data_IF_134412790375
#
_entry.id   IF_134412790375
#
_cell.length_a   1.000
_cell.length_b   1.000
_cell.length_c   1.000
_cell.angle_alpha   90.00
_cell.angle_beta   90.00
_cell.angle_gamma   90.00
#
_symmetry.space_group_name_H-M   'P 1'
#
loop_
_entity.id
_entity.type
_entity.pdbx_description
1 polymer ?
#
# COMPACT_ATOMS: atom_id res chain seq x y z
N UNK A 1 30.17 -1.32 3.91
CA UNK A 1 29.73 0.30 3.64
C UNK A 1 28.12 -0.11 3.07
N UNK A 2 27.34 0.62 3.04
CA UNK A 2 25.46 0.26 2.39
C UNK A 2 25.68 1.68 1.79
N UNK A 3 25.40 1.54 0.45
CA UNK A 3 24.84 2.63 -0.41
C UNK A 3 23.63 3.27 -0.19
N UNK A 4 23.46 4.25 -1.19
CA UNK A 4 21.61 4.45 -1.12
C UNK A 4 20.90 3.25 -1.16
N UNK A 5 19.69 3.70 -0.39
CA UNK A 5 18.92 2.28 -0.86
C UNK A 5 17.10 2.99 -0.57
N UNK A 6 16.34 1.77 -1.28
CA UNK A 6 14.92 2.14 -1.31
C UNK A 6 14.20 1.39 0.14
N UNK A 7 13.60 2.26 0.92
CA UNK A 7 13.17 1.51 2.32
C UNK A 7 11.78 1.12 1.62
N UNK A 8 10.74 1.77 1.19
CA UNK A 8 9.77 1.62 0.84
C UNK A 8 9.23 2.16 -0.41
N UNK A 9 7.64 1.46 -0.57
CA UNK A 9 7.49 1.99 -1.97
C UNK A 9 5.89 2.03 -2.24
N UNK A 10 4.99 2.53 -2.60
CA UNK A 10 3.48 2.35 -2.28
C UNK A 10 3.23 1.62 -4.13
N UNK A 11 2.16 0.98 -4.18
CA UNK A 11 1.34 0.49 -5.57
C UNK A 11 -0.51 0.78 -4.85
N UNK A 12 -0.66 1.45 -6.02
CA UNK A 12 -2.43 1.57 -5.54
C UNK A 12 -2.98 0.33 -6.71
N UNK A 13 -4.18 0.13 -6.20
CA UNK A 13 -5.04 -1.30 -6.85
C UNK A 13 -6.53 -0.91 -6.23
N UNK A 14 -7.67 -0.80 -7.37
CA UNK A 14 -8.75 -0.55 -7.26
C UNK A 14 -9.56 -1.59 -6.10
N UNK A 15 -8.85 -2.89 -5.27
CA UNK A 15 -9.15 -3.94 -4.81
C UNK A 15 -8.09 -4.44 -3.90
N UNK A 16 -7.58 -3.98 -2.49
CA UNK A 16 -6.81 -4.66 -2.16
C UNK A 16 -6.58 -5.77 -1.65
N UNK A 17 -8.30 -5.70 -1.22
CA UNK A 17 -9.27 -7.20 -0.93
C UNK A 17 -8.72 -8.33 -1.31
N UNK A 18 -9.02 -8.21 -3.11
CA UNK A 18 -8.48 -9.50 -4.15
C UNK A 18 -6.86 -9.71 -3.52
N UNK A 19 -5.91 -8.75 -3.28
CA UNK A 19 -5.14 -9.51 -2.91
C UNK A 19 -4.83 -9.45 -1.83
N UNK A 20 -5.38 -9.47 -0.60
CA UNK A 20 -5.56 -10.30 0.56
C UNK A 20 -5.96 -11.19 0.94
N UNK A 21 -6.60 -11.85 0.18
CA UNK A 21 -7.26 -12.89 -0.29
C UNK A 21 -6.54 -14.37 -0.85
N UNK A 22 -5.22 -13.79 -2.11
CA UNK A 22 -4.40 -14.44 -2.51
C UNK A 22 -3.02 -14.70 -1.47
N UNK A 23 -3.08 -13.12 -1.18
CA UNK A 23 -1.93 -13.82 0.13
C UNK A 23 -2.33 -14.57 0.76
N UNK A 24 -3.97 -14.40 1.63
CA UNK A 24 -4.31 -15.80 2.77
C UNK A 24 -4.15 -17.33 1.97
N UNK A 25 -4.25 -17.55 0.35
CA UNK A 25 -4.89 -18.76 0.15
C UNK A 25 -3.47 -19.18 -0.41
N UNK A 26 -2.33 -18.50 0.07
CA UNK A 26 -0.60 -18.78 -0.29
C UNK A 26 -0.22 -18.83 1.42
N UNK A 27 -0.82 -18.76 1.89
CA UNK A 27 -0.09 -18.70 3.44
C UNK A 27 0.80 -17.54 3.46
N UNK A 28 0.78 -16.06 2.08
CA UNK A 28 1.60 -15.24 2.66
C UNK A 28 1.21 -14.27 3.64
N UNK A 29 2.71 -13.59 3.74
CA UNK A 29 2.48 -12.43 5.16
C UNK A 29 2.29 -11.09 4.64
N UNK A 30 1.17 -10.47 5.74
CA UNK A 30 0.99 -9.16 5.49
C UNK A 30 0.87 -8.81 6.80
N UNK A 31 0.67 -7.04 6.65
CA UNK A 31 0.43 -6.53 7.91
C UNK A 31 -1.18 -5.47 7.08
N UNK A 32 -2.26 -5.19 8.12
CA UNK A 32 -3.30 -4.25 7.70
C UNK A 32 -2.81 -2.77 7.63
N UNK A 33 -3.38 -2.12 6.82
CA UNK A 33 -3.67 -0.80 7.07
C UNK A 33 -4.07 0.00 8.13
N UNK A 34 -4.24 0.11 8.89
CA UNK A 34 -4.84 0.36 10.32
C UNK A 34 -6.55 -0.41 10.15
N UNK A 35 -7.33 0.26 11.68
CA UNK A 35 -8.52 -0.70 11.71
C UNK A 35 -9.57 -0.82 10.30
N UNK A 36 -9.53 -0.75 9.24
CA UNK A 36 -10.01 -0.26 7.78
C UNK A 36 -9.62 -1.74 6.93
N UNK A 37 -9.86 -2.59 6.57
CA UNK A 37 -9.56 -3.71 5.76
C UNK A 37 -9.35 -2.89 4.01
N UNK A 38 -10.33 -1.48 3.89
CA UNK A 38 -10.03 -0.86 3.19
C UNK A 38 -9.30 -0.41 2.69
N UNK A 39 -8.57 -0.29 3.88
CA UNK A 39 -7.39 1.04 3.73
C UNK A 39 -5.88 0.38 3.04
N UNK A 40 -5.85 -1.21 2.98
CA UNK A 40 -4.62 -1.53 1.71
C UNK A 40 -4.15 -2.25 3.41
N UNK A 41 -2.98 -2.91 2.48
CA UNK A 41 -2.12 -3.68 3.48
C UNK A 41 -0.51 -3.23 3.33
N UNK A 42 0.34 -3.78 4.11
CA UNK A 42 1.85 -3.95 4.06
C UNK A 42 2.04 -5.35 3.64
N UNK A 43 3.14 -5.68 3.08
CA UNK A 43 3.85 -6.58 2.81
C UNK A 43 4.87 -6.47 1.95
N UNK A 44 6.05 -7.77 2.54
CA UNK A 44 7.73 -7.43 1.95
C UNK A 44 7.65 -8.73 0.65
N UNK A 45 7.81 -8.22 -0.56
CA UNK A 45 7.61 -9.41 -1.47
C UNK A 45 8.74 -9.19 -1.65
N UNK A 46 9.03 -11.07 -1.83
CA UNK A 46 10.67 -11.12 -1.91
C UNK A 46 11.60 -10.80 -3.04
N UNK A 47 10.68 -10.67 -4.04
CA UNK A 47 11.04 -10.23 -5.48
C UNK A 47 11.78 -8.87 -5.33
N UNK A 48 11.38 -8.03 -4.30
CA UNK A 48 11.93 -6.92 -4.00
C UNK A 48 13.21 -6.90 -2.68
N UNK A 49 13.83 -7.50 -2.50
CA UNK A 49 14.70 -7.38 -1.59
C UNK A 49 14.22 -7.35 -0.67
N UNK A 50 13.19 -7.09 0.30
CA UNK A 50 12.97 -7.14 1.64
C UNK A 50 12.50 -5.59 1.68
N UNK A 51 12.23 -4.81 0.50
CA UNK A 51 11.70 -3.48 0.62
C UNK A 51 9.98 -3.82 1.20
N UNK A 52 9.78 -2.87 2.62
CA UNK A 52 8.75 -2.66 2.36
C UNK A 52 7.35 -2.05 1.10
N UNK A 53 6.10 -2.84 0.88
CA UNK A 53 5.62 -2.92 0.14
C UNK A 53 4.17 -2.15 1.07
N UNK A 54 3.38 -0.74 0.38
CA UNK A 54 2.10 -0.39 1.06
C UNK A 54 1.56 -0.74 -0.26
N UNK A 55 0.09 -1.33 -0.02
CA UNK A 55 -0.52 -1.71 -1.21
C UNK A 55 -2.07 -0.86 -0.88
N UNK A 56 -2.33 -0.08 -1.63
CA UNK A 56 -3.48 1.03 -1.05
C UNK A 56 -4.90 1.38 -1.91
N UNK A 57 -5.61 1.36 -1.70
CA UNK A 57 -6.88 1.84 -2.60
C UNK A 57 -6.05 3.34 -3.42
N UNK A 58 -7.22 3.19 -4.55
CA UNK A 58 -6.44 4.29 -5.44
C UNK A 58 -6.91 5.95 -5.10
N UNK A 59 -5.53 6.21 -4.68
CA UNK A 59 -4.78 8.09 -4.08
C UNK A 59 -5.11 8.03 -3.29
N UNK A 60 -4.99 6.60 -2.05
CA UNK A 60 -4.55 6.98 -0.65
C UNK A 60 -3.47 7.32 -0.46
N UNK A 61 -2.45 6.77 -1.15
CA UNK A 61 -0.74 6.99 -0.90
C UNK A 61 -0.53 8.54 -1.26
N UNK A 62 -1.14 9.04 -2.01
CA UNK A 62 -0.70 10.32 -2.81
C UNK A 62 -0.82 11.83 -1.48
N UNK A 63 -2.49 11.19 -0.77
CA UNK A 63 -2.83 12.36 1.16
C UNK A 63 -1.74 12.13 1.87
N UNK A 64 -0.61 11.03 1.71
CA UNK A 64 0.05 10.71 2.99
C UNK A 64 1.77 11.12 1.91
N UNK A 65 1.94 11.30 0.72
CA UNK A 65 3.16 11.81 0.35
C UNK A 65 3.70 13.51 0.20
N UNK A 66 2.39 13.66 1.13
CA UNK A 66 2.81 15.54 0.75
C UNK A 66 2.23 16.44 -0.74
N UNK A 67 1.57 15.32 -1.24
CA UNK A 67 1.04 15.53 -2.41
C UNK A 67 -0.60 15.53 -2.98
N UNK A 68 -1.41 16.21 -1.64
CA UNK A 68 -2.72 15.80 -1.82
C UNK A 68 -3.61 16.46 -3.01
N UNK A 69 -3.17 17.22 -3.83
CA UNK A 69 -3.70 17.58 -5.17
C UNK A 69 -3.12 16.73 -5.82
N UNK A 70 -2.50 15.83 -5.79
CA UNK A 70 -2.53 14.59 -7.28
C UNK A 70 -3.57 13.77 -6.77
N UNK A 71 -4.32 14.02 -5.78
CA UNK A 71 -5.01 12.96 -5.41
C UNK A 71 -6.53 12.97 -6.45
N UNK A 72 -7.83 12.56 -7.31
CA UNK A 72 -8.46 12.71 -7.63
C UNK A 72 -9.04 13.62 -6.36
N UNK A 73 -10.37 14.72 -6.85
CA UNK A 73 -11.28 15.39 -5.75
C UNK A 73 -12.32 14.25 -5.20
N UNK A 74 -12.08 13.22 -6.18
CA UNK A 74 -13.14 12.14 -4.77
C UNK A 74 -12.47 11.41 -4.12
N UNK A 75 -11.62 10.93 -4.30
CA UNK A 75 -10.24 10.77 -3.62
C UNK A 75 -10.01 11.51 -2.05
N UNK A 76 -10.52 12.73 -2.22
CA UNK A 76 -10.49 13.41 -0.78
C UNK A 76 -11.86 13.56 0.23
N UNK A 77 -12.19 12.54 0.44
CA UNK A 77 -13.37 12.21 1.48
C UNK A 77 -13.88 13.57 1.98
N UNK A 78 -15.10 13.39 2.03
CA UNK A 78 -15.62 15.11 2.85
C UNK A 78 -15.83 15.61 3.98
N UNK A 79 -14.81 16.27 4.18
CA UNK A 79 -14.88 16.89 5.52
C UNK A 79 -16.02 16.49 6.81
#
# INVERSE_FOLDING_TARGET
RRGQSIYMCFVETPDAGAIKERLDAREGRYQQLANDPAAGLYIHPSALHGILMGVSGTSVAWRWSGHPELAPKSAAGSS
#
